data_IF_632646227243
#
_entry.id   IF_632646227243
#
_cell.length_a   1.000
_cell.length_b   1.000
_cell.length_c   1.000
_cell.angle_alpha   90.00
_cell.angle_beta   90.00
_cell.angle_gamma   90.00
#
_symmetry.space_group_name_H-M   'P 1'
#
loop_
_entity.id
_entity.type
_entity.pdbx_description
1 polymer ?
#
# COMPACT_ATOMS: atom_id res chain seq x y z
N UNK A 1 12.35 -5.17 14.95
CA UNK A 1 11.51 -4.12 14.08
C UNK A 1 11.47 -2.92 15.83
N UNK A 2 11.86 -1.66 15.02
CA UNK A 2 11.36 -0.76 16.28
C UNK A 2 10.34 0.25 15.79
N UNK A 3 10.31 1.08 16.42
CA UNK A 3 9.04 2.32 16.28
C UNK A 3 8.99 2.30 14.84
N UNK A 4 10.38 3.09 14.51
CA UNK A 4 10.85 4.06 13.36
C UNK A 4 10.18 3.05 12.42
N UNK A 5 10.46 1.19 12.11
CA UNK A 5 10.19 0.86 11.08
C UNK A 5 8.95 1.03 10.63
N UNK A 6 7.90 1.00 11.93
CA UNK A 6 6.50 1.01 11.62
C UNK A 6 5.83 2.14 11.09
N UNK A 7 6.63 3.45 11.86
CA UNK A 7 6.27 4.95 11.23
C UNK A 7 6.41 4.97 10.17
N UNK A 8 7.86 4.33 9.19
CA UNK A 8 8.72 4.55 7.86
C UNK A 8 6.87 3.92 7.00
N UNK A 9 6.31 2.47 7.73
CA UNK A 9 5.79 2.30 6.83
C UNK A 9 3.69 3.02 6.74
N UNK A 10 3.88 3.30 7.93
CA UNK A 10 2.82 4.23 8.55
C UNK A 10 2.31 5.54 7.13
N UNK A 11 3.77 6.10 6.90
CA UNK A 11 4.11 7.33 6.20
C UNK A 11 3.77 7.21 4.61
N UNK A 12 4.53 5.82 4.33
CA UNK A 12 4.40 5.45 2.89
C UNK A 12 3.10 5.27 2.49
N UNK A 13 2.12 4.33 3.64
CA UNK A 13 0.94 4.12 3.53
C UNK A 13 -0.05 5.58 3.13
N UNK A 14 0.25 6.48 3.98
CA UNK A 14 -0.58 7.85 3.73
C UNK A 14 -0.19 8.48 2.59
N UNK A 15 1.21 8.18 1.82
CA UNK A 15 1.83 8.75 0.75
C UNK A 15 0.76 8.03 -0.05
N UNK A 16 0.60 6.55 -0.56
CA UNK A 16 -0.20 6.17 -1.54
C UNK A 16 -1.33 6.57 -1.12
N UNK A 17 -2.35 6.59 -0.35
CA UNK A 17 -3.17 7.19 0.11
C UNK A 17 -4.05 8.44 -0.88
N UNK A 18 -2.81 9.19 -0.36
CA UNK A 18 -2.96 10.71 -0.97
C UNK A 18 -3.17 10.49 -2.44
N UNK A 19 -2.50 9.94 -3.11
CA UNK A 19 -2.40 9.63 -4.72
C UNK A 19 -4.09 9.20 -5.46
N UNK A 20 -4.76 7.90 -4.26
CA UNK A 20 -5.75 7.76 -4.80
C UNK A 20 -7.25 8.33 -3.85
N UNK A 21 -6.87 9.26 -3.00
CA UNK A 21 -7.71 9.77 -2.29
C UNK A 21 -8.76 10.82 -2.93
N UNK A 22 -8.81 11.29 -4.12
CA UNK A 22 -9.96 11.88 -5.05
C UNK A 22 -10.81 11.04 -5.80
N UNK A 23 -9.81 9.82 -6.35
CA UNK A 23 -10.86 8.71 -6.37
C UNK A 23 -11.17 8.03 -6.15
N UNK A 24 -10.69 7.31 -5.03
CA UNK A 24 -11.38 6.69 -3.59
C UNK A 24 -12.96 7.56 -2.74
N UNK A 25 -12.85 8.76 -3.10
CA UNK A 25 -13.67 10.08 -2.77
C UNK A 25 -15.18 9.99 -4.06
N UNK A 26 -14.85 10.15 -5.16
CA UNK A 26 -15.82 9.53 -6.26
C UNK A 26 -16.28 8.39 -6.10
N UNK A 27 -15.14 7.56 -6.58
CA UNK A 27 -15.98 6.07 -6.27
C UNK A 27 -16.59 5.48 -5.45
N UNK A 28 -16.11 5.71 -4.46
CA UNK A 28 -16.86 5.16 -2.47
C UNK A 28 -17.71 6.29 -2.31
N UNK A 29 -18.00 7.08 -2.73
CA UNK A 29 -19.08 7.88 -2.60
C UNK A 29 -20.23 7.49 -1.76
N UNK A 30 -20.84 6.45 -2.19
CA UNK A 30 -21.84 5.68 -1.72
C UNK A 30 -21.62 5.32 -0.08
N UNK A 31 -20.73 4.68 0.53
CA UNK A 31 -19.90 4.45 1.97
C UNK A 31 -19.91 5.63 3.15
N UNK A 32 -20.14 5.31 4.10
CA UNK A 32 -20.16 5.97 5.09
C UNK A 32 -19.07 7.06 5.22
N UNK A 33 -17.20 6.71 5.22
CA UNK A 33 -16.54 7.43 4.66
C UNK A 33 -16.44 8.07 3.82
N UNK A 34 -16.67 7.81 2.65
CA UNK A 34 -17.10 8.34 1.51
C UNK A 34 -15.38 8.16 0.67
N UNK A 35 -15.26 6.29 0.92
CA UNK A 35 -13.61 6.09 0.56
C UNK A 35 -12.67 6.17 1.38
N UNK A 36 -12.52 7.59 2.21
CA UNK A 36 -11.66 7.74 2.83
C UNK A 36 -10.71 6.29 3.51
N UNK A 37 -10.83 5.51 4.35
CA UNK A 37 -9.95 5.07 4.94
C UNK A 37 -9.56 3.52 3.46
N UNK A 38 -10.50 3.33 2.52
CA UNK A 38 -10.09 2.77 1.49
C UNK A 38 -9.29 3.31 0.61
N UNK A 39 -8.83 4.51 0.44
CA UNK A 39 -7.64 5.05 -0.30
C UNK A 39 -6.57 4.48 -0.14
N UNK A 40 -6.56 4.19 1.31
CA UNK A 40 -5.39 3.56 1.49
C UNK A 40 -4.67 1.70 1.02
N UNK A 41 -5.92 0.95 0.47
CA UNK A 41 -5.22 -0.42 0.22
C UNK A 41 -5.86 0.31 -1.51
N UNK A 42 -6.42 1.05 -1.76
CA UNK A 42 -6.80 1.43 -3.36
C UNK A 42 -5.29 2.06 -3.87
N UNK A 43 -4.83 3.15 -3.07
CA UNK A 43 -3.56 3.98 -3.53
C UNK A 43 -2.60 2.51 -3.66
N UNK A 44 -2.28 1.82 -2.53
CA UNK A 44 -1.27 0.87 -2.63
C UNK A 44 -1.42 0.12 -3.61
N UNK A 45 -2.41 -0.57 -4.32
CA UNK A 45 -3.04 -1.31 -5.38
C UNK A 45 -2.54 -0.68 -6.60
N UNK A 46 -3.03 0.48 -7.24
CA UNK A 46 -3.34 0.70 -8.38
C UNK A 46 -1.63 1.62 -8.91
N UNK A 47 -0.90 2.17 -7.87
CA UNK A 47 0.51 2.12 -8.01
C UNK A 47 1.31 0.78 -8.55
N UNK A 48 0.80 -0.21 -7.55
CA UNK A 48 1.92 -1.27 -7.82
C UNK A 48 1.47 -1.80 -9.15
N UNK A 49 0.53 -1.68 -9.50
CA UNK A 49 -0.30 -2.52 -10.42
C UNK A 49 -0.37 -2.11 -11.81
N UNK A 50 0.31 -0.33 -11.62
CA UNK A 50 0.90 0.50 -12.74
C UNK A 50 2.55 0.18 -12.77
N UNK A 51 2.93 0.08 -12.00
CA UNK A 51 4.28 -0.02 -12.24
C UNK A 51 4.78 -1.74 -12.63
N UNK A 52 3.84 -2.53 -12.02
CA UNK A 52 4.10 -4.34 -12.40
C UNK A 52 3.52 -4.47 -13.77
N UNK A 53 2.61 -3.76 -14.42
CA UNK A 53 2.15 -3.30 -15.92
C UNK A 53 3.20 -2.96 -16.73
N UNK A 54 3.74 -1.59 -15.92
CA UNK A 54 4.82 -0.88 -16.66
C UNK A 54 6.33 -1.57 -16.73
N UNK A 55 6.18 -2.13 -15.62
CA UNK A 55 7.87 -3.37 -15.67
C UNK A 55 7.87 -4.68 -16.94
N UNK A 56 6.42 -5.01 -16.62
CA UNK A 56 6.05 -6.73 -17.58
C UNK A 56 6.05 -5.85 -19.03
N UNK A 57 5.58 -5.22 -19.11
CA UNK A 57 5.95 -4.23 -20.69
C UNK A 57 7.02 -4.05 -21.16
N UNK A 58 7.98 -3.79 -20.17
CA UNK A 58 9.48 -2.84 -20.77
C UNK A 58 9.27 -1.49 -20.78
N UNK A 59 8.42 -0.74 -20.22
CA UNK A 59 8.42 0.66 -20.00
C UNK A 59 9.16 1.24 -18.60
N UNK A 60 8.58 0.64 -17.34
CA UNK A 60 8.86 0.90 -16.05
C UNK A 60 10.02 -0.23 -15.88
N UNK A 61 11.15 0.39 -14.79
CA UNK A 61 12.31 -0.46 -14.17
C UNK A 61 11.01 -0.36 -12.64
N UNK A 62 11.43 -1.98 -12.10
CA UNK A 62 11.45 -2.17 -10.72
C UNK A 62 12.42 -1.81 -10.11
N UNK A 63 11.55 -0.32 -9.66
CA UNK A 63 12.97 0.43 -9.03
C UNK A 63 12.08 1.47 -8.09
N UNK A 64 12.86 2.39 -7.22
CA UNK A 64 12.18 3.61 -6.82
C UNK A 64 11.87 4.71 -8.12
N UNK A 65 12.46 5.26 -8.56
CA UNK A 65 12.20 5.60 -9.64
C UNK A 65 10.88 5.55 -10.70
N UNK A 66 10.72 4.12 -10.90
CA UNK A 66 9.90 3.79 -11.54
C UNK A 66 8.56 3.32 -10.51
N UNK A 67 8.33 2.97 -9.22
CA UNK A 67 7.46 3.33 -8.10
C UNK A 67 7.04 4.98 -8.04
N UNK A 68 8.02 5.48 -7.82
CA UNK A 68 7.45 7.39 -8.39
C UNK A 68 6.34 8.10 -9.39
N UNK A 69 6.91 7.32 -10.22
CA UNK A 69 6.25 7.77 -11.20
C UNK A 69 4.90 7.17 -11.99
N UNK A 70 4.97 5.99 -11.18
CA UNK A 70 3.51 5.79 -11.01
C UNK A 70 2.64 5.86 -10.28
N UNK A 71 3.20 6.27 -9.16
CA UNK A 71 2.68 7.37 -8.01
C UNK A 71 2.12 8.39 -8.55
N UNK A 72 2.97 8.88 -9.51
CA UNK A 72 2.78 10.45 -9.79
C UNK A 72 1.65 10.23 -11.13
N UNK A 73 1.49 9.53 -11.75
CA UNK A 73 0.36 8.92 -13.07
C UNK A 73 -0.54 8.67 -12.39
N UNK A 74 -1.20 8.01 -11.27
CA UNK A 74 -2.12 7.70 -10.23
C UNK A 74 -2.30 9.18 -9.60
N UNK A 75 -1.67 9.49 -8.82
CA UNK A 75 -2.34 10.99 -8.47
C UNK A 75 -2.98 12.07 -9.33
N UNK A 76 -2.07 11.77 -10.90
CA UNK A 76 -2.75 12.80 -12.03
C UNK A 76 -3.94 12.08 -12.76
N UNK A 77 -3.82 10.91 -12.72
CA UNK A 77 -5.56 9.91 -13.44
C UNK A 77 -6.23 10.81 -12.09
N UNK A 78 -6.20 10.39 -11.04
CA UNK A 78 -7.03 10.55 -9.39
C UNK A 78 -7.31 11.79 -9.74
N UNK A 79 -6.73 12.95 -9.88
CA UNK A 79 -6.91 14.17 -9.91
C UNK A 79 -7.44 14.57 -10.87
N UNK A 80 -7.65 14.82 -11.95
CA UNK A 80 -8.28 14.43 -13.00
C UNK A 80 -9.60 13.84 -13.14
N UNK A 81 -9.86 12.49 -12.65
CA UNK A 81 -11.01 11.86 -12.43
C UNK A 81 -11.76 12.05 -10.91
N UNK A 82 -10.86 12.18 -10.22
CA UNK A 82 -12.17 12.96 -8.71
C UNK A 82 -11.99 14.50 -9.02
N UNK A 83 -12.24 15.10 -9.85
CA UNK A 83 -12.18 16.73 -10.27
C UNK A 83 -13.70 17.01 -9.45
N UNK A 84 -14.81 16.33 -9.06
CA UNK A 84 -15.53 16.43 -8.87
C UNK A 84 -15.55 16.74 -7.39
N UNK A 85 -15.09 15.95 -6.87
CA UNK A 85 -14.93 16.07 -5.28
C UNK A 85 -14.28 17.62 -5.15
N UNK A 86 -12.77 17.95 -5.74
CA UNK A 86 -12.34 19.26 -5.52
C UNK A 86 -12.42 20.56 -6.22
N UNK A 87 -13.50 20.46 -7.30
CA UNK A 87 -14.21 21.87 -7.83
C UNK A 87 -14.89 22.38 -6.82
N UNK A 88 -15.10 23.48 -6.59
CA UNK A 88 -15.49 24.84 -6.35
C UNK A 88 -16.95 24.77 -6.36
N UNK A 89 -17.57 24.10 -5.25
CA UNK A 89 -19.47 24.51 -5.25
C UNK A 89 -19.50 26.19 -5.64
N UNK A 90 -20.92 26.37 -5.88
CA UNK A 90 -21.66 27.40 -6.31
C UNK A 90 -21.04 28.64 -5.39
N UNK A 91 -20.84 28.43 -4.16
CA UNK A 91 -20.00 28.78 -2.58
C UNK A 91 -18.85 29.25 -2.97
N UNK A 92 -17.99 28.92 -4.15
CA UNK A 92 -16.38 28.90 -3.73
C UNK A 92 -15.99 27.48 -2.90
N UNK A 93 -16.28 26.86 -2.24
CA UNK A 93 -16.11 25.77 -1.14
C UNK A 93 -15.79 24.36 -2.18
N UNK A 94 -15.29 24.07 -1.44
CA UNK A 94 -14.19 22.34 -1.91
C UNK A 94 -14.91 21.10 -1.40
N UNK A 95 -15.83 20.25 -1.91
CA UNK A 95 -16.56 19.36 -1.06
C UNK A 95 -16.15 18.51 -0.01
N UNK A 96 -14.54 17.71 -0.81
CA UNK A 96 -13.81 16.98 0.27
C UNK A 96 -13.05 17.84 1.14
N UNK A 97 -12.45 18.92 1.23
CA UNK A 97 -12.27 19.68 2.16
C UNK A 97 -13.23 19.81 3.39
N UNK A 98 -14.32 20.39 2.85
CA UNK A 98 -15.28 20.92 3.70
C UNK A 98 -16.05 19.65 4.48
N UNK A 99 -15.69 18.48 4.04
CA UNK A 99 -16.61 17.01 4.16
C UNK A 99 -15.18 16.93 5.75
N UNK A 100 -14.16 17.09 5.20
CA UNK A 100 -12.81 16.76 5.94
C UNK A 100 -12.87 17.14 7.70
N UNK A 101 -13.28 18.41 7.58
CA UNK A 101 -13.56 19.17 8.59
C UNK A 101 -14.96 19.07 9.19
N UNK A 102 -16.10 19.09 8.75
CA UNK A 102 -17.13 18.23 9.20
C UNK A 102 -17.08 16.82 9.60
N UNK A 103 -16.42 16.38 9.47
CA UNK A 103 -15.88 14.56 9.79
C UNK A 103 -15.12 14.23 10.21
N UNK A 104 -13.73 15.36 10.98
CA UNK A 104 -12.52 15.12 11.09
C UNK A 104 -12.32 13.67 12.24
N UNK A 105 -13.12 14.26 12.85
CA UNK A 105 -13.83 13.26 13.82
C UNK A 105 -13.47 11.85 13.89
N UNK A 106 -14.03 11.01 12.69
CA UNK A 106 -14.14 10.15 11.77
C UNK A 106 -12.87 9.98 11.05
N UNK A 107 -12.19 11.02 10.47
CA UNK A 107 -10.89 10.56 10.25
C UNK A 107 -9.66 10.58 11.45
N UNK A 108 -9.82 10.83 12.28
CA UNK A 108 -9.03 11.17 13.44
C UNK A 108 -9.23 9.21 14.04
N UNK A 109 -10.10 9.09 13.84
CA UNK A 109 -10.18 7.80 14.72
C UNK A 109 -10.01 6.81 13.47
N UNK A 110 -10.17 7.04 11.82
CA UNK A 110 -9.89 5.79 10.97
C UNK A 110 -8.82 5.88 11.22
N UNK A 111 -7.74 7.00 11.18
CA UNK A 111 -6.34 7.03 11.52
C UNK A 111 -5.60 6.41 13.07
N UNK A 112 -6.53 6.53 14.03
CA UNK A 112 -5.73 5.74 14.73
C UNK A 112 -5.98 4.55 15.05
N UNK A 113 -7.33 3.57 14.47
CA UNK A 113 -7.71 2.89 14.15
C UNK A 113 -6.36 1.79 13.24
N UNK A 114 -5.81 2.62 12.41
CA UNK A 114 -4.84 2.42 11.46
C UNK A 114 -3.59 1.75 11.74
N UNK A 115 -3.25 2.96 12.60
CA UNK A 115 -2.00 3.38 13.30
C UNK A 115 -2.00 2.57 14.35
N UNK A 116 -2.80 1.98 15.29
CA UNK A 116 -2.94 1.33 16.52
C UNK A 116 -3.21 -0.26 15.94
N UNK A 117 -3.74 -0.87 14.83
CA UNK A 117 -3.92 -2.25 14.18
C UNK A 117 -2.51 -2.13 14.02
N UNK A 118 -1.59 -1.91 13.42
CA UNK A 118 -0.47 -1.67 12.37
C UNK A 118 0.81 -1.88 13.67
N UNK A 119 0.85 -1.15 14.67
CA UNK A 119 1.26 -0.93 16.02
C UNK A 119 0.84 -2.76 16.39
N UNK A 120 -0.30 -2.84 16.81
CA UNK A 120 -0.31 -4.00 17.75
C UNK A 120 0.22 -5.45 16.97
N UNK A 121 -0.48 -5.18 15.86
CA UNK A 121 0.05 -6.62 15.07
C UNK A 121 1.90 -6.82 14.61
N UNK A 122 2.19 -5.67 14.25
CA UNK A 122 3.56 -5.49 14.54
C UNK A 122 4.67 -6.45 15.63
N UNK A 123 3.93 -5.52 16.78
CA UNK A 123 4.26 -6.22 18.12
C UNK A 123 4.01 -7.36 18.56
N UNK A 124 2.93 -7.94 17.83
CA UNK A 124 2.42 -9.85 18.22
C UNK A 124 3.43 -10.14 17.53
N UNK A 125 4.12 -9.85 15.67
CA UNK A 125 5.01 -10.78 15.31
C UNK A 125 6.47 -10.12 15.87
N UNK A 126 6.66 -9.54 16.71
CA UNK A 126 7.91 -9.20 17.36
C UNK A 126 8.61 -10.31 18.36
N UNK A 127 7.29 -10.79 18.87
CA UNK A 127 7.29 -12.51 19.72
C UNK A 127 8.43 -13.30 18.74
N UNK A 128 8.01 -13.23 17.53
CA UNK A 128 8.25 -14.60 16.95
C UNK A 128 8.83 -14.23 15.62
N UNK A 129 9.89 -13.25 15.46
CA UNK A 129 10.28 -12.23 14.19
C UNK A 129 10.69 -13.42 12.89
N UNK A 130 11.61 -14.39 13.78
CA UNK A 130 12.20 -15.30 12.63
C UNK A 130 11.48 -15.83 11.43
N UNK A 131 12.17 -16.26 10.59
CA UNK A 131 11.60 -16.63 8.73
C UNK A 131 12.53 -17.84 9.34
N UNK A 132 11.80 -18.95 9.99
CA UNK A 132 12.50 -20.30 9.84
C UNK A 132 11.82 -21.09 8.99
N UNK A 133 12.76 -22.25 8.14
CA UNK A 133 12.09 -23.35 7.46
C UNK A 133 11.01 -24.19 8.07
N UNK A 134 11.06 -24.33 9.35
CA UNK A 134 10.02 -25.27 10.32
C UNK A 134 8.98 -24.45 10.24
N UNK A 135 8.65 -23.71 9.71
CA UNK A 135 7.31 -23.00 9.78
C UNK A 135 7.06 -22.66 8.35
N UNK A 136 6.85 -23.51 7.54
CA UNK A 136 6.83 -23.57 6.02
C UNK A 136 6.66 -22.50 4.91
N UNK A 137 5.80 -22.23 4.31
CA UNK A 137 5.85 -20.91 4.02
C UNK A 137 6.50 -19.86 3.94
N UNK A 138 6.83 -19.02 4.84
CA UNK A 138 6.96 -18.08 5.38
C UNK A 138 8.67 -17.99 4.27
N UNK A 139 9.61 -19.19 4.88
CA UNK A 139 10.78 -18.77 3.88
C UNK A 139 10.76 -19.10 2.51
N UNK A 140 9.62 -19.82 1.73
CA UNK A 140 9.11 -19.54 0.14
C UNK A 140 9.13 -18.05 0.51
N UNK A 141 7.89 -17.69 0.66
CA UNK A 141 7.62 -16.14 0.71
C UNK A 141 8.54 -15.25 0.66
N UNK A 142 9.19 -14.98 1.69
CA UNK A 142 10.91 -14.16 1.85
C UNK A 142 11.52 -14.73 0.61
N UNK A 143 11.89 -15.90 0.16
CA UNK A 143 12.57 -16.27 -1.15
C UNK A 143 11.88 -15.12 -2.51
N UNK A 144 10.87 -15.10 -2.29
CA UNK A 144 9.66 -14.10 -3.48
C UNK A 144 9.81 -13.05 -3.69
N UNK A 145 9.77 -12.82 -2.17
CA UNK A 145 10.28 -11.05 -2.01
C UNK A 145 11.78 -10.95 -2.14
N UNK A 146 12.63 -11.32 -2.29
CA UNK A 146 13.97 -10.98 -2.84
C UNK A 146 14.28 -11.44 -4.02
N UNK A 147 13.53 -12.35 -4.88
CA UNK A 147 13.75 -12.67 -6.20
C UNK A 147 13.00 -11.65 -6.70
N UNK A 148 11.55 -10.37 -6.50
CA UNK A 148 11.55 -9.36 -6.79
C UNK A 148 12.12 -8.17 -6.75
N UNK A 149 12.86 -8.37 -5.15
CA UNK A 149 13.78 -6.86 -5.21
C UNK A 149 14.77 -6.94 -5.98
N UNK A 150 15.62 -8.20 -6.37
CA UNK A 150 16.97 -8.37 -7.42
C UNK A 150 16.23 -8.17 -9.02
N UNK A 151 14.89 -8.44 -9.21
CA UNK A 151 14.94 -8.44 -10.67
C UNK A 151 14.12 -6.87 -10.82
N UNK A 152 14.60 -6.39 -12.15
CA UNK A 152 14.47 -4.93 -12.88
C UNK A 152 13.36 -5.13 -13.56
N UNK A 153 12.61 -6.20 -13.82
CA UNK A 153 11.68 -6.20 -15.18
C UNK A 153 10.67 -7.30 -14.22
N UNK A 154 9.57 -7.19 -14.88
CA UNK A 154 8.64 -8.78 -14.83
C UNK A 154 8.78 -9.97 -16.04
N UNK A 155 8.34 -10.99 -15.33
CA UNK A 155 8.30 -11.87 -14.16
C UNK A 155 9.54 -11.63 -13.80
N UNK A 156 9.84 -11.69 -12.37
CA UNK A 156 10.86 -11.99 -11.36
C UNK A 156 11.20 -13.20 -11.70
N UNK A 157 12.75 -13.43 -11.41
CA UNK A 157 13.81 -14.68 -11.29
C UNK A 157 12.79 -15.45 -10.21
N UNK A 158 12.85 -16.73 -10.41
CA UNK A 158 12.75 -17.37 -9.74
C UNK A 158 13.37 -17.90 -8.70
N UNK A 159 13.70 -17.83 -7.62
CA UNK A 159 14.57 -18.32 -6.36
C UNK A 159 14.77 -19.62 -6.36
N UNK A 160 14.41 -20.76 -6.71
CA UNK A 160 14.14 -21.72 -6.83
C UNK A 160 14.99 -22.39 -8.41
N UNK A 161 14.29 -22.13 -9.43
CA UNK A 161 14.99 -22.21 -10.89
C UNK A 161 15.28 -21.78 -11.30
N UNK A 162 16.96 -21.40 -11.19
CA UNK A 162 17.49 -20.39 -12.18
C UNK A 162 17.49 -20.24 -13.61
N UNK A 163 17.49 -18.69 -14.02
CA UNK A 163 17.05 -18.95 -15.22
C UNK A 163 15.38 -18.59 -15.76
N UNK A 164 14.55 -19.16 -15.15
CA UNK A 164 13.40 -19.06 -15.26
C UNK A 164 12.61 -17.79 -14.12
N UNK A 165 11.54 -17.80 -14.90
CA UNK A 165 10.51 -16.63 -13.82
C UNK A 165 9.60 -17.54 -12.68
N UNK A 166 9.42 -16.47 -12.06
CA UNK A 166 8.09 -17.04 -10.61
C UNK A 166 7.09 -17.61 -11.03
N UNK A 167 6.62 -19.33 -11.14
CA UNK A 167 5.37 -19.44 -11.54
C UNK A 167 4.70 -19.71 -10.61
N UNK A 168 4.16 -18.84 -9.88
CA UNK A 168 3.13 -18.66 -8.68
C UNK A 168 2.66 -17.55 -8.92
N UNK A 169 1.08 -17.21 -7.99
CA UNK A 169 0.67 -15.53 -7.91
C UNK A 169 1.74 -14.88 -7.03
N UNK A 170 2.38 -13.62 -7.69
CA UNK A 170 3.35 -13.18 -6.96
C UNK A 170 3.14 -12.06 -6.54
N UNK A 171 2.06 -11.33 -7.31
CA UNK A 171 1.63 -9.53 -6.93
C UNK A 171 1.87 -9.22 -5.55
N UNK A 172 1.38 -9.91 -4.43
CA UNK A 172 0.86 -9.20 -3.24
C UNK A 172 2.52 -9.48 -2.33
N UNK A 173 3.16 -9.70 -3.33
CA UNK A 173 4.95 -10.01 -3.06
C UNK A 173 5.67 -8.55 -3.72
N UNK A 174 4.86 -7.95 -4.82
CA UNK A 174 5.32 -7.23 -5.49
C UNK A 174 4.84 -5.92 -4.83
N UNK A 175 3.56 -5.66 -4.12
CA UNK A 175 3.43 -4.27 -3.35
C UNK A 175 3.81 -4.63 -1.98
N UNK A 176 4.51 -5.67 -1.40
CA UNK A 176 5.25 -5.92 -0.35
C UNK A 176 6.67 -5.12 -0.68
N UNK A 177 7.10 -5.42 -1.89
CA UNK A 177 8.41 -5.00 -2.47
C UNK A 177 8.39 -3.40 -2.49
N UNK A 178 7.60 -2.97 -3.06
CA UNK A 178 7.55 -1.48 -3.27
C UNK A 178 7.56 -0.86 -1.78
N UNK A 179 6.65 -1.20 -0.88
CA UNK A 179 6.97 -0.87 0.73
C UNK A 179 8.29 -1.05 0.72
N UNK A 180 9.20 -2.26 0.79
CA UNK A 180 10.43 -2.65 1.38
C UNK A 180 11.47 -1.34 0.41
N UNK A 181 11.65 -1.22 -1.12
CA UNK A 181 11.66 0.01 -1.48
C UNK A 181 12.43 1.09 -0.81
N UNK A 182 10.87 1.63 -0.79
CA UNK A 182 10.47 2.59 -0.14
C UNK A 182 11.04 2.88 1.22
N UNK A 183 10.52 2.13 2.14
CA UNK A 183 11.28 2.40 3.33
C UNK A 183 12.63 2.35 3.81
N UNK A 184 13.25 1.73 2.94
CA UNK A 184 14.84 1.19 2.75
C UNK A 184 15.30 0.41 3.75
N UNK A 185 14.03 -0.97 4.61
CA UNK A 185 14.46 -1.67 5.51
C UNK A 185 14.93 -3.09 4.74
N UNK A 186 15.58 -4.03 5.35
CA UNK A 186 15.88 -5.41 5.48
C UNK A 186 14.87 -5.83 4.83
N UNK A 187 14.84 -6.75 3.68
CA UNK A 187 13.79 -7.48 3.41
C UNK A 187 13.06 -8.39 4.50
N UNK A 188 13.56 -9.31 5.38
CA UNK A 188 13.38 -9.50 6.38
C UNK A 188 12.10 -9.26 7.52
N UNK A 189 12.85 -7.48 7.67
CA UNK A 189 12.70 -6.62 8.58
C UNK A 189 11.21 -6.38 8.09
N UNK A 190 10.69 -5.60 6.82
CA UNK A 190 9.87 -5.43 6.16
C UNK A 190 8.87 -6.30 5.57
N UNK A 191 9.13 -8.13 5.69
CA UNK A 191 8.40 -8.71 5.45
C UNK A 191 7.07 -8.74 6.96
N UNK A 192 8.40 -8.82 7.82
CA UNK A 192 7.37 -8.75 9.47
C UNK A 192 6.03 -7.50 9.23
N UNK A 193 7.03 -6.19 9.50
CA UNK A 193 6.14 -5.43 9.46
C UNK A 193 4.92 -4.94 8.32
N UNK A 194 5.22 -5.53 6.73
CA UNK A 194 3.99 -6.04 6.23
C UNK A 194 2.82 -6.61 6.45
N UNK A 195 3.48 -7.95 7.30
CA UNK A 195 2.08 -8.55 7.93
C UNK A 195 1.69 -7.36 8.92
N UNK A 196 1.47 -6.74 9.51
CA UNK A 196 1.04 -5.58 10.32
C UNK A 196 0.20 -4.64 9.52
N UNK A 197 0.91 -4.26 8.54
CA UNK A 197 0.16 -3.43 7.41
C UNK A 197 -1.04 -4.39 6.60
N UNK A 198 -0.82 -5.28 5.98
CA UNK A 198 -1.77 -6.14 5.80
C UNK A 198 -3.21 -6.51 6.70
N UNK A 199 -3.07 -6.35 8.13
CA UNK A 199 -4.05 -6.88 8.87
C UNK A 199 -4.56 -5.26 9.04
N UNK A 200 -3.45 -4.30 9.22
CA UNK A 200 -4.35 -2.48 9.48
C UNK A 200 -5.29 -2.44 8.27
N UNK A 201 -4.59 -2.40 6.90
CA UNK A 201 -5.41 -2.09 5.74
C UNK A 201 -6.72 -3.07 5.91
N UNK A 202 -6.68 -4.49 5.99
CA UNK A 202 -8.27 -5.31 6.13
C UNK A 202 -8.59 -4.76 7.35
N UNK A 203 -8.26 -4.32 8.54
CA UNK A 203 -9.22 -3.69 9.67
C UNK A 203 -9.96 -2.43 9.51
N UNK A 204 -9.46 -1.53 8.88
CA UNK A 204 -9.38 -0.25 8.34
C UNK A 204 -10.58 0.04 6.91
N UNK A 205 -10.41 -0.89 6.26
CA UNK A 205 -11.37 -1.12 5.26
C UNK A 205 -12.68 -2.15 5.73
N UNK A 206 -12.32 -3.19 6.76
CA UNK A 206 -13.90 -3.52 7.36
C UNK A 206 -14.67 -2.48 7.86
N UNK A 207 -13.51 -1.61 8.91
CA UNK A 207 -14.59 -0.62 9.69
C UNK A 207 -15.09 0.52 8.72
N UNK A 208 -14.55 0.56 7.50
CA UNK A 208 -15.08 1.34 6.62
C UNK A 208 -16.56 1.25 6.06
N UNK A 209 -16.79 -0.27 5.70
CA UNK A 209 -18.20 -1.22 5.47
C UNK A 209 -19.27 -0.92 6.80
N UNK A 210 -18.43 -0.92 7.74
CA UNK A 210 -19.62 -1.50 8.65
C UNK A 210 -20.17 -0.42 9.58
N UNK A 211 -19.61 1.09 9.72
CA UNK A 211 -19.44 2.28 10.09
C UNK A 211 -20.28 2.77 8.91
#
# INVERSE_FOLDING_TARGET
>A
MNLLDILRFWLIIQLFALAALPLAWRWLAPLPSRGYALAKPLGLLLVTYLLWLGASLGFLRNGVGGILLAWAVVLGASLWLGRTGWQRDVSGRRQLFDWLRARWVLVVVTEILFLAALIGWTSIRSFSPEITTSGGEKFMELAFLNGILRSQQFPPQDPWLSGFAISYYYFGYVMLAVLTRLSGLAASVAFNVGLGTWFALTLTAAFSVAY
#
